data_IF_338782067571
#
_entry.id   IF_338782067571
#
_cell.length_a   1.000
_cell.length_b   1.000
_cell.length_c   1.000
_cell.angle_alpha   90.00
_cell.angle_beta   90.00
_cell.angle_gamma   90.00
#
_symmetry.space_group_name_H-M   'P 1'
#
loop_
_entity.id
_entity.type
_entity.pdbx_description
1 polymer ?
#
# COMPACT_ATOMS: atom_id res chain seq x y z
N UNK A 1 1.96 -24.49 22.55
CA UNK A 1 2.71 -22.96 21.95
C UNK A 1 3.67 -23.30 21.08
N UNK A 2 3.79 -24.41 20.43
CA UNK A 2 4.63 -24.13 18.66
C UNK A 2 3.78 -24.11 17.78
N UNK A 3 2.67 -24.46 17.77
CA UNK A 3 1.60 -24.04 16.39
C UNK A 3 1.60 -22.29 16.59
N UNK A 4 1.33 -21.41 17.36
CA UNK A 4 1.15 -20.09 17.53
C UNK A 4 2.11 -18.97 16.79
N UNK A 5 3.38 -19.52 17.08
CA UNK A 5 4.42 -19.07 16.63
C UNK A 5 5.12 -19.44 14.87
N UNK A 6 4.58 -20.76 14.74
CA UNK A 6 5.05 -21.09 13.15
C UNK A 6 3.33 -20.38 12.45
N UNK A 7 2.19 -20.23 12.84
CA UNK A 7 1.07 -19.36 12.05
C UNK A 7 1.71 -17.83 11.87
N UNK A 8 2.16 -17.50 13.19
CA UNK A 8 2.75 -15.80 12.99
C UNK A 8 4.01 -15.32 11.93
N UNK A 9 5.04 -16.72 11.83
CA UNK A 9 6.31 -16.59 10.80
C UNK A 9 5.45 -16.80 9.70
N UNK A 10 4.42 -17.59 9.21
CA UNK A 10 3.92 -17.72 8.15
C UNK A 10 2.79 -16.46 7.62
N UNK A 11 2.53 -15.98 8.92
CA UNK A 11 2.14 -14.75 8.31
C UNK A 11 3.22 -13.54 7.76
N UNK A 12 4.07 -13.51 8.33
CA UNK A 12 5.02 -12.73 8.77
C UNK A 12 5.68 -12.60 7.27
N UNK A 13 5.89 -13.71 6.51
CA UNK A 13 6.83 -14.09 5.47
C UNK A 13 5.69 -13.88 4.41
N UNK A 14 4.35 -14.06 4.41
CA UNK A 14 3.27 -13.77 2.85
C UNK A 14 3.44 -12.16 3.25
N UNK A 15 2.99 -11.50 4.14
CA UNK A 15 3.28 -10.16 3.95
C UNK A 15 5.01 -9.10 3.25
N UNK A 16 5.85 -10.04 3.88
CA UNK A 16 6.96 -10.43 3.30
C UNK A 16 7.19 -10.52 1.52
N UNK A 17 6.73 -11.75 1.39
CA UNK A 17 6.03 -12.01 -0.12
C UNK A 17 5.55 -11.19 -1.22
N UNK A 18 4.66 -10.31 -0.52
CA UNK A 18 3.67 -9.15 -0.93
C UNK A 18 4.54 -8.20 -1.32
N UNK A 19 5.28 -7.41 -0.14
CA UNK A 19 6.59 -6.55 -0.35
C UNK A 19 7.35 -6.90 -1.89
N UNK A 20 8.01 -7.82 -1.70
CA UNK A 20 8.52 -8.64 -3.40
C UNK A 20 7.70 -8.04 -4.27
N UNK A 21 6.87 -8.68 -4.33
CA UNK A 21 6.06 -8.97 -5.41
C UNK A 21 5.55 -7.57 -6.38
N UNK A 22 5.40 -6.29 -5.49
CA UNK A 22 5.58 -4.97 -5.36
C UNK A 22 6.81 -4.43 -6.01
N UNK A 23 8.17 -4.66 -5.97
CA UNK A 23 9.43 -4.55 -6.19
C UNK A 23 9.59 -5.09 -7.54
N UNK A 24 9.35 -6.47 -7.76
CA UNK A 24 9.53 -7.04 -8.93
C UNK A 24 7.83 -6.76 -10.06
N UNK A 25 7.32 -6.05 -9.82
CA UNK A 25 6.09 -5.33 -10.72
C UNK A 25 5.16 -6.47 -10.71
N UNK A 26 4.61 -7.36 -10.18
CA UNK A 26 4.31 -8.87 -9.85
C UNK A 26 2.86 -7.94 -9.08
N UNK A 27 2.04 -7.12 -9.54
CA UNK A 27 1.13 -6.06 -8.78
C UNK A 27 -0.21 -6.85 -8.40
N UNK A 28 -0.76 -7.59 -9.31
CA UNK A 28 -1.88 -8.23 -8.78
C UNK A 28 -1.49 -9.45 -7.89
N UNK A 29 -0.85 -10.24 -7.77
CA UNK A 29 0.35 -11.20 -6.59
C UNK A 29 0.01 -9.99 -5.47
N UNK A 30 0.76 -9.12 -5.75
CA UNK A 30 1.01 -8.24 -4.22
C UNK A 30 -0.08 -7.61 -3.63
N UNK A 31 -1.27 -7.26 -4.13
CA UNK A 31 -2.13 -6.98 -4.04
C UNK A 31 -3.06 -7.99 -3.17
N UNK A 32 -2.91 -9.75 -3.65
CA UNK A 32 -3.54 -10.47 -2.63
C UNK A 32 -2.97 -11.12 -1.93
N UNK A 33 -1.30 -10.69 -1.74
CA UNK A 33 -0.29 -11.08 -0.31
C UNK A 33 -0.84 -10.19 0.23
N UNK A 34 -0.83 -8.74 0.22
CA UNK A 34 -0.91 -7.34 0.76
C UNK A 34 -2.12 -7.38 1.79
N UNK A 35 -3.39 -7.36 0.78
CA UNK A 35 -4.77 -7.11 1.25
C UNK A 35 -4.94 -7.32 2.66
N UNK A 36 -5.21 -8.66 2.85
CA UNK A 36 -5.42 -9.16 4.63
C UNK A 36 -4.75 -8.62 5.33
N UNK A 37 -3.94 -7.87 5.79
CA UNK A 37 -2.58 -7.28 6.22
C UNK A 37 -3.34 -5.76 6.13
N UNK A 38 -3.32 -5.04 5.19
CA UNK A 38 -4.29 -3.44 4.95
C UNK A 38 -5.45 -3.97 5.80
N UNK A 39 -6.31 -4.50 5.77
CA UNK A 39 -7.65 -4.65 6.65
C UNK A 39 -7.27 -4.61 7.77
N UNK A 40 -6.49 -6.22 8.54
CA UNK A 40 -5.64 -6.22 9.83
C UNK A 40 -5.36 -4.66 10.36
N UNK A 41 -4.52 -4.11 9.42
CA UNK A 41 -4.08 -2.75 10.28
C UNK A 41 -5.18 -1.93 10.04
N UNK A 42 -6.29 -1.61 9.22
CA UNK A 42 -7.56 -0.51 9.39
C UNK A 42 -8.29 -0.95 10.20
N UNK A 43 -8.67 -2.11 11.03
CA UNK A 43 -9.46 -2.79 11.65
C UNK A 43 -8.87 -2.64 13.20
N UNK A 44 -7.31 -2.64 13.47
CA UNK A 44 -6.49 -2.62 15.26
C UNK A 44 -6.06 -1.49 15.52
N UNK A 45 -6.29 -0.32 14.40
CA UNK A 45 -6.04 0.89 14.23
C UNK A 45 -4.36 1.36 14.93
N UNK A 46 -4.03 0.34 14.80
CA UNK A 46 -2.29 0.42 14.33
C UNK A 46 -1.76 0.68 12.85
N UNK A 47 -1.71 1.60 11.90
CA UNK A 47 -1.30 2.16 10.66
C UNK A 47 -0.03 1.70 10.33
N UNK A 48 0.03 1.28 9.16
CA UNK A 48 1.71 0.85 8.87
C UNK A 48 1.58 1.73 7.45
N UNK A 49 2.73 2.77 7.93
CA UNK A 49 2.56 3.88 6.00
C UNK A 49 2.94 2.87 5.31
N UNK A 50 4.49 1.86 5.76
CA UNK A 50 5.30 1.15 4.51
C UNK A 50 4.38 0.20 3.93
N UNK A 51 3.39 -0.72 4.75
CA UNK A 51 2.36 -1.70 3.94
C UNK A 51 1.63 -0.82 2.90
N UNK A 52 1.00 0.30 3.76
CA UNK A 52 -0.43 1.09 3.10
C UNK A 52 0.48 1.54 1.74
N UNK A 53 1.28 2.02 1.18
CA UNK A 53 2.21 2.48 0.31
C UNK A 53 2.37 1.89 -0.42
N UNK A 54 2.74 0.74 -0.28
CA UNK A 54 3.18 -0.57 -0.66
C UNK A 54 1.80 -1.09 -1.71
N UNK A 55 1.16 -1.32 -1.05
CA UNK A 55 -0.27 -1.76 -1.32
C UNK A 55 -0.95 -0.58 -2.05
N UNK A 56 -1.06 0.61 -2.22
CA UNK A 56 -1.66 1.68 -2.87
C UNK A 56 -0.77 1.90 -4.15
N UNK A 57 0.62 1.85 -4.19
CA UNK A 57 1.80 1.37 -5.58
C UNK A 57 1.18 0.05 -6.28
N UNK A 58 0.69 -0.86 -5.75
CA UNK A 58 0.52 -2.23 -6.75
C UNK A 58 -1.21 -1.79 -7.05
N UNK A 59 -2.03 -1.01 -6.55
CA UNK A 59 -3.34 -0.38 -7.08
C UNK A 59 -3.54 0.34 -8.25
N UNK A 60 -2.56 1.37 -8.31
CA UNK A 60 -2.30 2.44 -9.33
C UNK A 60 -1.97 1.33 -10.41
N UNK A 61 -0.66 0.67 -10.43
CA UNK A 61 -0.12 -0.23 -11.07
C UNK A 61 -1.05 -0.77 -12.02
N UNK A 62 -1.90 -1.48 -11.30
CA UNK A 62 -3.00 -2.21 -11.78
C UNK A 62 -4.72 -1.95 -12.23
N UNK A 63 -4.49 -0.23 -12.27
CA UNK A 63 -5.52 0.23 -12.69
C UNK A 63 -6.61 0.28 -11.84
N UNK A 64 -6.09 -0.13 -10.44
CA UNK A 64 -7.27 0.30 -9.33
C UNK A 64 -7.31 1.62 -8.66
N UNK A 65 -8.06 2.56 -9.85
CA UNK A 65 -8.06 3.67 -9.42
C UNK A 65 -8.59 4.25 -7.93
N UNK A 66 -9.54 3.94 -7.63
CA UNK A 66 -10.66 4.28 -6.48
C UNK A 66 -9.95 3.32 -5.60
N UNK A 67 -9.09 2.21 -5.68
CA UNK A 67 -8.40 1.72 -4.67
C UNK A 67 -7.32 2.32 -3.99
N UNK A 68 -6.54 3.12 -5.36
CA UNK A 68 -5.34 3.72 -4.77
C UNK A 68 -6.12 5.23 -4.09
N UNK A 69 -7.19 5.67 -4.70
CA UNK A 69 -7.48 7.10 -3.53
C UNK A 69 -8.09 6.84 -2.35
N UNK A 70 -8.66 5.56 -2.40
CA UNK A 70 -8.83 5.45 -1.04
C UNK A 70 -7.76 4.88 -0.24
N UNK A 71 -6.66 4.28 0.05
CA UNK A 71 -5.41 4.19 0.57
C UNK A 71 -4.69 5.34 0.52
N UNK A 72 -4.49 6.10 -0.73
CA UNK A 72 -3.99 7.20 -0.39
C UNK A 72 -4.35 8.33 0.54
N UNK A 73 -6.04 8.37 0.76
CA UNK A 73 -6.45 9.35 1.87
C UNK A 73 -6.09 8.71 3.34
N UNK A 74 -5.89 7.52 3.62
CA UNK A 74 -6.17 6.62 4.82
C UNK A 74 -4.30 7.06 4.91
N UNK A 75 -3.39 7.06 3.62
CA UNK A 75 -1.76 7.38 4.11
C UNK A 75 -1.63 8.80 4.81
N UNK A 76 -2.65 9.54 4.35
CA UNK A 76 -2.81 11.18 4.40
C UNK A 76 -2.56 11.41 5.74
N UNK A 77 -3.88 10.98 6.41
CA UNK A 77 -3.94 10.89 8.06
C UNK A 77 -2.73 10.22 8.87
N UNK A 78 -2.06 9.24 7.91
CA UNK A 78 -0.80 8.91 9.35
C UNK A 78 -0.26 9.52 9.40
N UNK A 79 0.45 9.86 10.63
CA UNK A 79 2.14 10.55 11.14
C UNK A 79 2.91 9.74 11.12
N UNK A 80 3.79 9.91 10.49
CA UNK A 80 5.33 9.24 10.18
C UNK A 80 6.07 9.21 11.58
N UNK A 81 6.82 8.02 11.78
CA UNK A 81 7.45 7.93 13.15
C UNK A 81 9.09 8.48 12.87
N UNK A 82 9.20 8.52 11.44
CA UNK A 82 11.03 8.51 10.97
C UNK A 82 11.15 8.94 9.65
N UNK A 83 12.36 9.36 9.02
CA UNK A 83 12.52 10.26 7.60
C UNK A 83 12.21 9.01 6.75
N UNK A 84 12.36 7.54 6.57
CA UNK A 84 11.95 7.17 5.91
C UNK A 84 10.33 6.53 5.45
N UNK A 85 9.27 7.09 6.85
CA UNK A 85 7.73 6.54 6.23
C UNK A 85 7.54 8.35 5.80
N UNK A 86 8.37 9.28 6.14
CA UNK A 86 7.88 10.90 5.46
C UNK A 86 8.25 10.30 4.01
N UNK A 87 9.18 9.63 3.11
CA UNK A 87 9.88 9.77 2.18
C UNK A 87 8.44 8.53 1.29
N UNK A 88 8.29 8.04 1.63
CA UNK A 88 7.61 7.07 1.73
C UNK A 88 5.78 7.70 1.20
N UNK A 89 5.40 8.55 2.19
CA UNK A 89 4.20 9.24 2.18
C UNK A 89 4.48 9.95 0.97
N UNK A 90 5.59 11.04 0.70
CA UNK A 90 5.86 12.31 -0.31
C UNK A 90 6.09 11.06 -1.26
N UNK A 91 6.59 9.98 -1.64
CA UNK A 91 6.41 9.16 -2.74
C UNK A 91 4.58 9.19 -3.19
N UNK A 92 3.84 8.65 -2.48
CA UNK A 92 2.64 8.28 -2.55
C UNK A 92 1.89 9.75 -3.50
N UNK A 93 2.21 11.02 -2.79
CA UNK A 93 2.04 12.37 -3.27
C UNK A 93 2.21 12.31 -4.51
N UNK A 94 3.46 12.40 -4.91
CA UNK A 94 4.17 12.16 -6.22
C UNK A 94 2.42 11.36 -7.50
N UNK A 95 2.54 10.54 -7.01
CA UNK A 95 1.94 9.46 -7.48
C UNK A 95 0.09 10.03 -7.79
N UNK A 96 -0.53 10.30 -6.81
CA UNK A 96 -1.35 11.22 -6.61
C UNK A 96 -1.47 12.20 -7.67
N UNK A 97 -0.37 13.29 -7.22
CA UNK A 97 -0.48 14.53 -8.31
C UNK A 97 -0.06 13.73 -9.99
N UNK A 98 0.49 13.27 -10.22
CA UNK A 98 0.47 12.53 -11.65
C UNK A 98 -0.80 12.13 -12.20
N UNK A 99 -1.57 11.41 -11.45
CA UNK A 99 -2.91 10.53 -11.89
C UNK A 99 -4.01 12.13 -11.75
N UNK A 100 -3.82 13.25 -11.10
CA UNK A 100 -4.72 14.43 -11.28
C UNK A 100 -4.23 15.11 -12.33
N UNK A 101 -3.16 15.17 -12.70
CA UNK A 101 -2.90 16.44 -13.75
C UNK A 101 -3.22 15.66 -15.36
N UNK A 102 -3.27 13.93 -15.44
CA UNK A 102 -3.58 13.23 -16.56
C UNK A 102 -4.93 13.48 -16.15
N UNK A 103 -5.91 13.28 -15.31
CA UNK A 103 -7.27 13.41 -15.57
C UNK A 103 -7.83 14.77 -15.66
N UNK A 104 -6.84 15.63 -15.14
CA UNK A 104 -6.98 17.23 -15.91
C UNK A 104 -7.36 17.45 -17.08
N UNK A 105 -6.03 16.96 -17.89
CA UNK A 105 -5.62 16.56 -19.54
C UNK A 105 -6.57 16.41 -20.20
N UNK A 106 -7.33 15.25 -19.93
CA UNK A 106 -8.26 14.46 -20.26
C UNK A 106 -9.64 15.28 -20.14
N UNK A 107 -9.85 15.69 -19.74
CA UNK A 107 -11.18 16.68 -19.76
C UNK A 107 -11.28 17.75 -19.88
N UNK A 108 -10.04 18.53 -20.70
CA UNK A 108 -9.92 19.87 -21.78
C UNK A 108 -9.80 18.78 -23.44
N UNK A 109 -10.21 18.17 -23.67
CA UNK A 109 -10.08 17.55 -24.98
C UNK A 109 -11.51 17.51 -25.45
#
# INVERSE_FOLDING_TARGET
MVEKNEKLQAFAMEMKQGYTFVKEGKNEEAIKKLRPFVELMRTSGAPNIRLFVSYSIAQIRTGDIEGFLQTYAEIKEMEPKNPDEQSLKNQIDGFFTDLMDELQKNVEE
#
